data_IF_566785636843
#
_entry.id   IF_566785636843
#
_cell.length_a   1.000
_cell.length_b   1.000
_cell.length_c   1.000
_cell.angle_alpha   90.00
_cell.angle_beta   90.00
_cell.angle_gamma   90.00
#
_symmetry.space_group_name_H-M   'P 1'
#
loop_
_entity.id
_entity.type
_entity.pdbx_description
1 polymer ?
#
# COMPACT_ATOMS: atom_id res chain seq x y z
N UNK A 1 -2.12 -10.54 16.24
CA UNK A 1 -2.74 -9.75 15.28
C UNK A 1 -3.25 -8.28 15.87
N UNK A 2 -2.51 -7.50 14.59
CA UNK A 2 -1.85 -6.40 15.35
C UNK A 2 -2.76 -5.02 15.30
N UNK A 3 -4.53 -5.14 14.58
CA UNK A 3 -5.08 -4.58 14.85
C UNK A 3 -6.54 -4.66 15.72
N UNK A 4 -6.16 -5.71 16.22
CA UNK A 4 -7.33 -6.67 17.42
C UNK A 4 -6.66 -6.16 18.79
N UNK A 5 -5.24 -6.70 18.67
CA UNK A 5 -4.25 -6.26 19.89
C UNK A 5 -4.02 -4.33 20.74
N UNK A 6 -4.93 -3.83 19.12
CA UNK A 6 -4.54 -2.63 19.85
C UNK A 6 -3.70 -1.73 18.99
N UNK A 7 -2.53 -2.25 18.03
CA UNK A 7 -0.81 -1.67 17.86
C UNK A 7 -0.85 -1.09 16.46
N UNK A 8 -1.71 -1.52 15.42
CA UNK A 8 -1.97 -0.83 14.81
C UNK A 8 -3.39 0.00 14.59
N UNK A 9 -3.35 0.79 13.23
CA UNK A 9 -4.26 1.28 12.82
C UNK A 9 -4.52 0.58 11.44
N UNK A 10 -3.33 0.84 10.84
CA UNK A 10 -3.43 -0.36 9.16
C UNK A 10 -2.76 -1.06 9.07
N UNK A 11 -3.03 -2.23 8.43
CA UNK A 11 -2.20 -3.00 8.05
C UNK A 11 -1.77 -3.31 6.38
N UNK A 12 -0.83 -3.29 5.71
CA UNK A 12 -0.22 -4.02 5.00
C UNK A 12 -0.31 -5.37 4.88
N UNK A 13 -0.45 -6.02 3.90
CA UNK A 13 0.03 -7.45 3.54
C UNK A 13 1.40 -6.99 2.84
N UNK A 14 2.13 -8.05 3.00
CA UNK A 14 3.45 -8.20 1.65
C UNK A 14 3.57 -9.57 1.04
N UNK A 15 3.80 -9.52 -0.20
CA UNK A 15 4.08 -10.76 -0.66
C UNK A 15 5.90 -10.95 -0.30
N UNK A 16 6.55 -10.13 -0.05
CA UNK A 16 8.30 -10.35 0.14
C UNK A 16 8.49 -10.47 1.74
N UNK A 17 7.42 -10.67 3.13
CA UNK A 17 7.86 -11.21 4.03
C UNK A 17 7.19 -12.43 4.36
N UNK A 18 8.63 -13.37 5.16
CA UNK A 18 8.33 -14.15 6.08
C UNK A 18 7.86 -15.47 5.83
N UNK A 19 7.20 -15.67 4.83
CA UNK A 19 6.63 -17.36 4.56
C UNK A 19 7.06 -17.74 3.05
N UNK A 20 6.62 -18.85 2.81
CA UNK A 20 6.96 -19.43 1.62
C UNK A 20 6.27 -19.41 0.38
N UNK A 21 6.16 -18.63 -0.63
CA UNK A 21 5.19 -17.94 -1.55
C UNK A 21 5.83 -18.44 -3.20
N UNK A 22 5.13 -18.27 -3.96
CA UNK A 22 4.89 -18.55 -5.10
C UNK A 22 5.97 -17.40 -6.07
N UNK A 23 6.75 -18.02 -6.70
CA UNK A 23 7.98 -16.93 -7.10
C UNK A 23 7.37 -16.58 -8.05
N UNK A 24 7.53 -14.64 -8.26
CA UNK A 24 7.27 -13.81 -9.01
C UNK A 24 7.96 -13.47 -10.22
N UNK A 25 7.55 -13.41 -11.33
CA UNK A 25 7.86 -12.74 -12.33
C UNK A 25 8.83 -11.94 -12.08
N UNK A 26 10.48 -11.90 -12.01
CA UNK A 26 11.55 -10.66 -11.53
C UNK A 26 11.55 -9.29 -12.10
N UNK A 27 11.20 -9.45 -13.49
CA UNK A 27 10.90 -7.78 -13.82
C UNK A 27 9.53 -7.25 -13.32
N UNK A 28 8.68 -7.96 -13.09
CA UNK A 28 7.21 -7.55 -11.83
C UNK A 28 7.54 -7.03 -10.78
N UNK A 29 8.71 -8.46 -10.01
CA UNK A 29 8.97 -7.86 -8.84
C UNK A 29 9.99 -6.79 -8.52
N UNK A 30 11.03 -6.47 -9.58
CA UNK A 30 12.13 -4.90 -9.77
C UNK A 30 11.15 -4.11 -9.99
N UNK A 31 10.27 -3.83 -11.15
CA UNK A 31 9.30 -2.86 -11.27
C UNK A 31 8.75 -2.67 -9.67
N UNK A 32 7.84 -3.43 -8.73
CA UNK A 32 7.10 -3.27 -7.95
C UNK A 32 7.78 -2.70 -6.51
N UNK A 33 8.84 -3.44 -6.35
CA UNK A 33 10.02 -2.55 -5.71
C UNK A 33 10.58 -1.26 -5.89
N UNK A 34 10.28 -0.69 -7.25
CA UNK A 34 10.83 0.68 -7.66
C UNK A 34 10.11 1.49 -7.45
N UNK A 35 8.42 1.53 -7.86
CA UNK A 35 7.28 1.98 -7.69
C UNK A 35 7.03 2.02 -5.55
N UNK A 36 7.33 0.84 -5.00
CA UNK A 36 7.16 0.65 -3.75
C UNK A 36 8.30 1.93 -2.67
N UNK A 37 9.60 1.59 -3.04
CA UNK A 37 10.78 2.75 -2.96
C UNK A 37 10.67 4.05 -3.14
N UNK A 38 9.95 4.47 -4.39
CA UNK A 38 9.33 5.50 -5.10
C UNK A 38 8.49 6.32 -4.10
N UNK A 39 7.74 5.33 -3.54
CA UNK A 39 6.20 6.38 -2.88
C UNK A 39 6.78 6.17 -1.35
N UNK A 40 7.75 5.02 -0.96
CA UNK A 40 8.57 5.30 0.41
C UNK A 40 9.11 6.59 0.90
N UNK A 41 9.77 7.00 0.01
CA UNK A 41 10.87 8.47 -0.60
C UNK A 41 9.54 9.12 -0.50
N UNK A 42 8.43 9.48 -0.75
CA UNK A 42 7.54 10.73 -0.49
C UNK A 42 6.80 10.65 0.60
N UNK A 43 6.11 9.45 1.06
CA UNK A 43 5.37 9.04 2.04
C UNK A 43 6.56 8.86 3.68
N UNK A 44 7.61 8.84 3.55
CA UNK A 44 8.11 8.61 4.34
C UNK A 44 8.19 7.32 5.47
N UNK A 45 7.62 6.26 4.51
CA UNK A 45 7.37 4.70 4.73
C UNK A 45 8.57 4.10 4.74
N UNK A 46 8.23 2.95 5.35
CA UNK A 46 9.41 1.67 4.83
C UNK A 46 8.55 0.37 4.54
N UNK A 47 7.64 0.52 3.84
CA UNK A 47 6.55 -0.48 3.02
C UNK A 47 7.84 -1.63 2.14
N UNK A 48 7.44 -3.05 2.49
CA UNK A 48 8.04 -3.63 1.17
C UNK A 48 7.31 -3.98 0.21
N UNK A 49 5.93 -3.82 0.49
CA UNK A 49 4.98 -4.09 -0.79
C UNK A 49 4.01 -2.95 -0.71
N UNK A 50 4.06 -2.10 -1.69
CA UNK A 50 2.85 -1.27 -1.72
C UNK A 50 1.69 -1.21 -2.47
N UNK A 51 2.21 -1.80 -3.69
CA UNK A 51 1.23 -2.36 -4.20
C UNK A 51 0.31 -3.63 -4.16
N UNK A 52 0.48 -4.46 -2.82
CA UNK A 52 -0.32 -5.20 -2.18
C UNK A 52 -1.50 -5.96 -2.62
N UNK A 53 -2.22 -4.54 -2.65
CA UNK A 53 -3.91 -4.95 -2.70
C UNK A 53 -4.63 -5.88 -1.63
N UNK A 54 -3.88 -6.35 -0.79
CA UNK A 54 -4.59 -6.58 0.41
C UNK A 54 -4.35 -5.74 1.76
N UNK A 55 -4.81 -4.67 2.11
CA UNK A 55 -4.97 -3.88 3.24
C UNK A 55 -5.98 -4.22 4.12
N UNK A 56 -5.96 -3.88 5.72
CA UNK A 56 -7.20 -3.79 6.55
C UNK A 56 -6.61 -2.49 7.09
N UNK A 57 -7.79 -1.65 7.34
CA UNK A 57 -7.69 -0.12 8.16
C UNK A 57 -8.94 -0.17 9.40
N UNK A 58 -8.96 0.77 9.92
CA UNK A 58 -10.00 0.90 10.85
C UNK A 58 -10.84 1.59 10.44
N UNK A 59 -11.81 1.57 10.96
CA UNK A 59 -13.45 2.60 9.94
C UNK A 59 -12.97 3.84 9.61
N UNK A 60 -12.63 4.42 10.90
CA UNK A 60 -12.76 5.90 10.92
C UNK A 60 -11.59 5.99 9.86
N UNK A 61 -10.54 5.56 9.84
CA UNK A 61 -9.52 5.94 8.60
C UNK A 61 -10.32 6.13 7.02
N UNK A 62 -10.56 4.88 6.92
CA UNK A 62 -11.05 4.59 5.64
C UNK A 62 -12.42 5.70 5.09
N UNK A 63 -12.70 5.72 6.17
CA UNK A 63 -14.27 7.48 5.87
C UNK A 63 -13.62 7.91 5.88
N UNK A 64 -12.56 8.83 6.79
CA UNK A 64 -11.89 9.47 6.72
C UNK A 64 -11.39 10.55 5.39
N UNK A 65 -11.37 9.40 4.68
CA UNK A 65 -9.71 9.64 3.32
C UNK A 65 -11.00 9.59 2.31
N UNK A 66 -11.25 10.87 1.70
CA UNK A 66 -11.45 11.12 0.29
C UNK A 66 -10.75 10.73 -0.75
N UNK A 67 -11.46 9.59 -1.48
CA UNK A 67 -10.74 8.46 -2.75
C UNK A 67 -10.58 9.64 -3.93
N UNK A 68 -10.05 9.70 -4.59
CA UNK A 68 -10.01 10.22 -5.84
C UNK A 68 -9.84 9.50 -6.89
N UNK A 69 -8.77 7.91 -6.99
CA UNK A 69 -8.37 7.38 -7.84
C UNK A 69 -9.16 6.18 -8.36
N UNK A 70 -8.80 5.34 -10.29
CA UNK A 70 -9.56 4.84 -10.42
C UNK A 70 -8.75 3.61 -10.42
N UNK A 71 -9.12 2.60 -10.40
CA UNK A 71 -8.29 1.36 -10.95
C UNK A 71 -7.13 1.43 -9.91
N UNK A 72 -6.11 1.04 -10.53
CA UNK A 72 -4.73 0.92 -9.34
C UNK A 72 -4.23 1.76 -9.06
N UNK A 73 -4.50 2.87 -9.44
CA UNK A 73 -4.01 4.56 -9.13
C UNK A 73 -4.74 4.73 -7.59
N UNK A 74 -5.87 3.60 -6.71
CA UNK A 74 -5.71 3.88 -5.58
C UNK A 74 -4.91 3.30 -4.65
N UNK A 75 -4.10 2.65 -5.36
CA UNK A 75 -3.04 1.94 -3.85
C UNK A 75 -1.97 2.74 -3.43
N UNK A 76 -0.65 3.80 -4.35
CA UNK A 76 -0.72 4.96 -4.28
C UNK A 76 -1.55 6.04 -3.44
N UNK A 77 -2.57 6.22 -3.68
CA UNK A 77 -3.50 7.46 -3.14
C UNK A 77 -3.84 7.21 -1.65
N UNK A 78 -4.26 5.97 -1.60
CA UNK A 78 -4.51 5.17 -0.31
C UNK A 78 -3.25 5.36 0.74
N UNK A 79 -1.90 5.14 0.31
CA UNK A 79 -0.97 5.41 0.96
C UNK A 79 -0.62 5.87 1.37
N UNK A 80 -0.30 7.13 0.12
CA UNK A 80 -0.03 8.48 0.94
C UNK A 80 -1.14 9.33 1.67
N UNK A 81 -2.48 8.96 1.23
CA UNK A 81 -2.99 9.74 2.59
C UNK A 81 -3.20 8.81 4.03
N UNK A 82 -3.04 8.10 3.99
CA UNK A 82 -2.84 7.08 4.98
C UNK A 82 -1.25 7.62 6.15
N UNK A 83 -0.32 7.67 5.33
CA UNK A 83 0.98 8.36 6.03
C UNK A 83 0.72 9.48 6.55
N UNK A 84 0.26 10.41 5.77
CA UNK A 84 -0.40 11.40 6.74
C UNK A 84 -1.55 11.87 7.52
N UNK A 85 -2.80 10.79 7.36
CA UNK A 85 -3.91 10.89 8.42
C UNK A 85 -3.42 10.64 9.60
N UNK A 86 -4.13 11.58 10.40
CA UNK A 86 -4.21 11.65 11.66
C UNK A 86 -4.97 11.73 12.77
N UNK A 87 -4.94 10.51 13.63
CA UNK A 87 -6.05 10.00 14.63
C UNK A 87 -5.58 11.02 16.01
N UNK A 88 -6.99 11.10 17.05
CA UNK A 88 -6.78 11.74 18.07
C UNK A 88 -6.14 10.24 18.80
N UNK A 89 -5.36 10.66 19.61
CA UNK A 89 -4.72 9.33 20.72
C UNK A 89 -5.38 8.82 21.84
N UNK A 90 -5.27 8.26 22.65
CA UNK A 90 -6.07 8.51 24.19
C UNK A 90 -6.25 9.39 25.40
N UNK A 91 -4.92 10.20 24.71
CA UNK A 91 -4.61 11.63 25.88
C UNK A 91 -5.67 12.68 24.91
N UNK A 92 -5.97 12.73 23.61
CA UNK A 92 -6.51 13.65 22.86
C UNK A 92 -5.45 14.50 21.93
N UNK A 93 -4.07 13.80 21.83
CA UNK A 93 -3.62 14.38 21.04
C UNK A 93 -3.70 13.85 19.44
N UNK A 94 -3.27 15.12 18.26
CA UNK A 94 -3.20 14.21 17.33
C UNK A 94 -1.95 13.56 16.85
N UNK A 95 -2.05 12.36 16.88
CA UNK A 95 -0.57 11.32 16.25
C UNK A 95 -0.70 10.69 14.60
N UNK A 96 -0.07 10.64 14.02
CA UNK A 96 -0.12 9.71 12.42
C UNK A 96 -0.75 8.03 12.60
N UNK A 97 -1.29 7.53 11.85
CA UNK A 97 -1.44 6.04 11.39
C UNK A 97 -0.34 5.24 11.85
N UNK A 98 -0.36 4.33 13.03
CA UNK A 98 0.58 3.18 13.59
C UNK A 98 0.31 1.99 12.13
N UNK A 99 1.35 1.58 11.21
CA UNK A 99 1.45 1.14 10.27
C UNK A 99 1.86 0.00 10.34
N UNK A 100 1.66 -1.31 10.25
CA UNK A 100 2.24 -2.41 9.85
C UNK A 100 1.90 -3.17 9.01
N UNK A 101 2.87 -4.21 8.85
CA UNK A 101 3.15 -5.26 7.44
C UNK A 101 3.25 -6.28 8.11
N UNK A 102 2.62 -7.65 7.43
CA UNK A 102 2.43 -9.12 7.70
C UNK A 102 2.77 -10.09 6.42
N UNK A 103 3.46 -11.05 6.47
CA UNK A 103 3.28 -11.99 5.53
C UNK A 103 1.78 -12.12 4.95
N UNK A 104 1.98 -12.48 3.45
CA UNK A 104 0.62 -12.35 2.88
C UNK A 104 0.93 -13.96 1.78
N UNK A 105 0.09 -14.78 1.35
CA UNK A 105 0.46 -15.70 0.33
C UNK A 105 -0.36 -15.28 -0.80
N UNK A 106 0.45 -14.87 -1.93
CA UNK A 106 -0.18 -14.68 -3.34
C UNK A 106 0.20 -15.56 -4.08
N UNK A 107 -1.01 -15.83 -4.92
CA UNK A 107 -1.13 -16.89 -6.07
C UNK A 107 -1.52 -15.94 -7.80
N UNK A 108 -0.38 -15.39 -8.30
CA UNK A 108 -0.47 -14.57 -9.06
C UNK A 108 -0.89 -15.43 -10.64
N UNK A 109 -1.78 -15.07 -11.17
CA UNK A 109 -2.18 -15.33 -12.69
C UNK A 109 -0.78 -15.03 -13.25
N UNK A 110 -0.46 -16.06 -14.22
CA UNK A 110 0.10 -15.99 -15.79
C UNK A 110 -0.44 -15.05 -16.67
N UNK A 111 0.25 -14.42 -17.59
CA UNK A 111 0.21 -13.83 -18.81
C UNK A 111 -0.76 -14.89 -19.60
N UNK A 112 -0.87 -16.19 -19.61
CA UNK A 112 -1.99 -17.03 -20.23
C UNK A 112 -3.13 -17.08 -19.76
N UNK A 113 -2.82 -16.87 -18.50
CA UNK A 113 -4.47 -16.80 -17.38
C UNK A 113 -4.74 -15.03 -17.57
N UNK A 114 -4.41 -14.92 -18.72
CA UNK A 114 -5.36 -13.37 -18.82
C UNK A 114 -4.65 -12.39 -17.48
N UNK A 115 -3.96 -12.69 -16.90
CA UNK A 115 -3.25 -11.13 -16.53
C UNK A 115 -3.71 -9.94 -16.92
N UNK A 116 -4.15 -9.07 -15.84
CA UNK A 116 -5.30 -7.90 -16.12
C UNK A 116 -4.14 -6.45 -16.02
N UNK A 117 -2.61 -6.54 -15.69
CA UNK A 117 -1.73 -5.75 -15.24
C UNK A 117 -0.99 -5.36 -16.61
N UNK A 118 -0.87 -4.57 -16.96
CA UNK A 118 -0.02 -3.78 -18.17
C UNK A 118 1.30 -2.88 -17.29
N UNK A 119 1.81 -2.29 -18.53
CA UNK A 119 3.08 -1.45 -18.77
C UNK A 119 2.32 -0.21 -18.26
N UNK A 120 0.91 -0.15 -18.85
CA UNK A 120 0.07 1.33 -18.66
C UNK A 120 -0.44 1.41 -17.12
N UNK A 121 -0.56 0.20 -16.42
CA UNK A 121 -0.78 0.56 -15.37
C UNK A 121 0.27 1.09 -14.32
N UNK A 122 1.94 0.89 -15.02
CA UNK A 122 2.81 1.10 -13.94
C UNK A 122 3.36 2.79 -14.35
N UNK A 123 3.05 3.17 -15.47
CA UNK A 123 3.01 4.66 -15.68
C UNK A 123 1.89 5.35 -14.83
N UNK A 124 0.86 4.54 -14.73
CA UNK A 124 -0.36 5.40 -14.23
C UNK A 124 0.10 5.28 -12.35
N UNK A 125 0.34 4.25 -12.24
CA UNK A 125 1.06 4.08 -10.48
C UNK A 125 2.08 5.23 -10.52
N UNK A 126 3.22 5.24 -10.46
CA UNK A 126 3.80 6.04 -10.89
C UNK A 126 3.38 7.35 -11.08
N UNK A 127 2.55 8.25 -12.12
CA UNK A 127 1.94 9.14 -11.72
C UNK A 127 1.32 9.73 -10.75
N UNK A 128 0.67 8.60 -9.95
CA UNK A 128 -0.11 8.99 -8.97
C UNK A 128 0.74 9.15 -7.94
N UNK A 129 1.60 8.48 -7.83
CA UNK A 129 2.82 8.55 -6.50
C UNK A 129 3.02 10.30 -6.80
N UNK A 130 3.39 10.60 -8.11
CA UNK A 130 4.25 11.85 -8.07
C UNK A 130 2.87 12.91 -7.76
N UNK A 131 1.84 12.60 -8.08
CA UNK A 131 0.54 13.47 -7.52
C UNK A 131 0.18 13.88 -6.43
N UNK A 132 -0.07 12.62 -5.38
CA UNK A 132 -0.35 12.80 -4.29
C UNK A 132 0.65 12.88 -3.40
N UNK A 133 1.92 13.03 -3.92
CA UNK A 133 3.60 13.54 -2.76
C UNK A 133 2.84 14.64 -3.13
N UNK A 134 2.48 15.54 -3.95
CA UNK A 134 3.12 17.08 -4.11
C UNK A 134 1.70 17.88 -4.35
N UNK A 135 0.31 17.61 -4.73
CA UNK A 135 -0.58 17.88 -5.09
C UNK A 135 -2.10 17.94 -3.76
N UNK A 136 -1.41 16.95 -3.44
CA UNK A 136 -2.82 16.44 -2.16
C UNK A 136 -1.66 16.51 -0.85
#
# INVERSE_FOLDING_TARGET
QPIVEGKADVVFGSRFVGETHRVLYFWHSVANKGLTMLSNMFTNLNLTDMEVCYKLFRREIIQGITLRSNRFGFEPEVTAKVARFTLADESGRRRLCRIYEIPVSYHGRTYHEGKKIGVKDGFQALYCILRFAFAD
#
